data_IF_103485209781
#
_entry.id   IF_103485209781
#
_cell.length_a   1.000
_cell.length_b   1.000
_cell.length_c   1.000
_cell.angle_alpha   90.00
_cell.angle_beta   90.00
_cell.angle_gamma   90.00
#
_symmetry.space_group_name_H-M   'P 1'
#
loop_
_entity.id
_entity.type
_entity.pdbx_description
1 polymer ?
#
# COMPACT_ATOMS: atom_id res chain seq x y z
N UNK A 1 10.05 1.43 -6.75
CA UNK A 1 8.79 1.23 -6.40
C UNK A 1 8.06 1.87 -6.00
N UNK A 2 6.90 2.41 -7.25
CA UNK A 2 6.32 3.73 -6.77
C UNK A 2 4.24 3.23 -6.49
N UNK A 3 3.71 3.14 -5.97
CA UNK A 3 2.20 2.29 -5.44
C UNK A 3 1.36 3.58 -5.62
N UNK A 4 0.48 3.60 -6.09
CA UNK A 4 -0.90 4.53 -6.44
C UNK A 4 -1.63 3.64 -6.73
N UNK A 5 -2.79 4.65 -5.47
CA UNK A 5 -3.89 4.32 -4.92
C UNK A 5 -5.33 5.47 -5.93
N UNK A 6 -5.76 4.88 -6.65
CA UNK A 6 -7.15 5.80 -6.75
C UNK A 6 -8.18 5.30 -6.44
N UNK A 7 -8.86 6.07 -5.43
CA UNK A 7 -10.25 6.85 -5.27
C UNK A 7 -11.38 6.36 -6.01
N UNK A 8 -11.93 5.37 -6.38
CA UNK A 8 -13.22 5.76 -7.43
C UNK A 8 -13.98 6.20 -6.92
N UNK A 9 -14.65 6.66 -5.76
CA UNK A 9 -15.67 7.90 -5.66
C UNK A 9 -15.13 8.93 -6.24
N UNK A 10 -13.95 9.06 -5.72
CA UNK A 10 -13.40 10.77 -5.60
C UNK A 10 -12.76 11.20 -7.28
N UNK A 11 -11.91 9.93 -7.76
CA UNK A 11 -10.70 10.17 -8.56
C UNK A 11 -9.44 10.42 -8.20
N UNK A 12 -9.52 10.84 -6.63
CA UNK A 12 -7.89 11.26 -6.29
C UNK A 12 -7.13 10.35 -6.11
N UNK A 13 -5.74 10.80 -6.45
CA UNK A 13 -4.62 9.34 -6.54
C UNK A 13 -4.06 9.90 -5.27
N UNK A 14 -3.40 8.64 -4.69
CA UNK A 14 -2.83 8.98 -3.72
C UNK A 14 -1.86 8.07 -3.66
N UNK A 15 -0.58 8.12 -3.44
CA UNK A 15 0.88 7.74 -4.08
C UNK A 15 1.47 7.42 -3.00
N UNK A 16 2.34 6.60 -2.80
CA UNK A 16 2.86 5.81 -1.82
C UNK A 16 4.53 5.06 -2.28
N UNK A 17 4.96 4.62 -1.10
CA UNK A 17 5.97 3.11 -1.44
C UNK A 17 5.55 1.87 -1.70
N UNK A 18 4.41 1.71 -0.96
CA UNK A 18 4.57 0.28 -0.40
C UNK A 18 2.51 -0.02 0.26
N UNK A 19 1.80 -0.36 -0.61
CA UNK A 19 0.75 -1.33 -0.47
C UNK A 19 0.66 -2.43 -0.01
N UNK A 20 -0.26 -2.74 1.12
CA UNK A 20 -0.72 -4.22 2.08
C UNK A 20 -2.11 -4.10 1.24
N UNK A 21 -2.77 -5.27 0.47
CA UNK A 21 -3.40 -5.52 0.37
C UNK A 21 -4.38 -6.78 1.20
N UNK A 22 -5.84 -6.61 1.36
CA UNK A 22 -6.08 -7.26 2.34
C UNK A 22 -7.93 -7.43 1.84
N UNK A 23 -8.38 -8.88 2.01
CA UNK A 23 -9.91 -8.52 1.39
C UNK A 23 -10.58 -7.68 1.47
N UNK A 24 -10.66 -6.68 2.53
CA UNK A 24 -11.74 -5.73 3.14
C UNK A 24 -10.65 -4.11 2.78
N UNK A 25 -9.46 -3.98 2.89
CA UNK A 25 -8.54 -2.76 2.83
C UNK A 25 -7.55 -2.86 2.21
N UNK A 26 -7.47 -1.21 1.85
CA UNK A 26 -5.61 -1.54 1.43
C UNK A 26 -5.22 -0.76 2.33
N UNK A 27 -3.97 -1.07 2.36
CA UNK A 27 -3.31 0.33 3.22
C UNK A 27 -2.03 0.97 2.61
N UNK A 28 -1.55 2.08 2.41
CA UNK A 28 -0.71 2.40 1.65
C UNK A 28 0.28 2.68 2.72
N UNK A 29 1.58 2.98 2.40
CA UNK A 29 2.91 3.31 3.32
C UNK A 29 3.17 4.34 2.56
N UNK A 30 3.53 5.92 2.69
CA UNK A 30 3.98 6.48 2.28
C UNK A 30 5.29 6.25 2.76
N UNK A 31 6.25 6.13 3.67
CA UNK A 31 7.69 6.05 4.20
C UNK A 31 8.20 4.52 3.94
N UNK A 32 9.58 4.72 4.61
CA UNK A 32 10.10 3.64 4.34
C UNK A 32 9.89 3.09 5.62
N UNK A 33 9.33 1.54 5.27
CA UNK A 33 9.24 0.16 6.04
C UNK A 33 10.40 -0.50 5.91
N UNK A 34 10.73 -1.29 7.16
CA UNK A 34 11.39 -2.10 7.54
C UNK A 34 10.85 -3.47 8.13
N UNK A 35 11.32 -4.21 7.23
CA UNK A 35 11.12 -6.03 7.76
C UNK A 35 11.84 -6.20 9.16
N UNK A 36 11.40 -6.16 10.24
CA UNK A 36 11.77 -6.79 11.07
C UNK A 36 10.98 -8.27 11.40
N UNK A 37 11.97 -8.67 11.98
CA UNK A 37 11.33 -10.39 12.35
C UNK A 37 9.61 -10.33 12.69
N UNK A 38 8.83 -10.58 12.44
CA UNK A 38 7.27 -10.65 12.73
C UNK A 38 6.35 -9.35 12.31
N UNK A 39 6.88 -8.41 11.57
CA UNK A 39 6.03 -7.34 11.21
C UNK A 39 6.87 -6.49 10.76
N UNK A 40 5.85 -5.39 9.82
CA UNK A 40 6.24 -4.01 8.78
C UNK A 40 6.35 -3.04 9.93
N UNK A 41 7.74 -2.49 10.06
CA UNK A 41 7.57 -0.95 10.94
C UNK A 41 8.14 -0.37 10.02
N UNK A 42 7.33 0.87 9.79
CA UNK A 42 7.27 2.33 9.08
C UNK A 42 7.42 3.62 9.83
N UNK A 43 8.89 4.31 9.84
CA UNK A 43 8.25 5.90 10.11
C UNK A 43 7.57 6.51 9.12
N UNK A 44 6.80 5.77 7.75
CA UNK A 44 5.68 6.66 7.64
C UNK A 44 4.07 6.58 8.05
N UNK A 45 3.28 7.19 7.04
CA UNK A 45 2.24 7.81 7.48
C UNK A 45 1.63 6.26 6.49
N UNK A 46 0.78 5.40 7.59
CA UNK A 46 -0.91 4.81 7.05
C UNK A 46 -1.47 5.37 6.63
N UNK A 47 -1.69 4.98 5.21
CA UNK A 47 -3.23 5.58 4.99
C UNK A 47 -3.98 4.47 4.52
N UNK A 48 -5.55 4.02 5.02
CA UNK A 48 -6.21 3.26 4.92
C UNK A 48 -7.31 3.36 4.17
N UNK A 49 -7.75 2.42 3.16
CA UNK A 49 -8.60 2.27 2.16
C UNK A 49 -9.59 1.34 2.28
N UNK A 50 -11.05 1.84 1.76
CA UNK A 50 -11.61 0.65 1.51
C UNK A 50 -11.71 -0.54 0.44
N UNK A 51 -11.58 -1.54 0.22
CA UNK A 51 -10.61 -2.69 -0.85
C UNK A 51 -11.53 -2.33 -2.01
N UNK A 52 -12.85 -1.96 -1.66
CA UNK A 52 -14.00 -2.08 -2.59
C UNK A 52 -14.01 -0.78 -3.04
N UNK A 53 -13.27 0.44 -2.79
CA UNK A 53 -13.85 1.71 -3.07
C UNK A 53 -12.21 2.34 -3.73
N UNK A 54 -11.15 1.42 -3.68
CA UNK A 54 -10.12 1.71 -4.76
C UNK A 54 -9.51 1.13 -5.67
N UNK A 55 -8.28 1.43 -6.34
CA UNK A 55 -7.87 0.74 -7.47
C UNK A 55 -6.43 1.05 -7.17
N UNK A 56 -5.44 -0.05 -6.83
CA UNK A 56 -3.98 -0.19 -6.86
C UNK A 56 -3.45 -0.79 -7.72
N UNK A 57 -2.58 0.50 -8.10
CA UNK A 57 -1.78 0.24 -9.41
C UNK A 57 -0.06 0.32 -8.78
N UNK A 58 0.67 -0.47 -9.34
CA UNK A 58 2.19 -0.25 -9.03
C UNK A 58 2.82 -0.12 -10.38
N UNK A 59 4.16 0.97 -10.72
CA UNK A 59 4.52 0.87 -11.67
C UNK A 59 5.84 -0.18 -11.97
N UNK A 60 6.19 -0.86 -10.64
CA UNK A 60 6.76 -1.98 -10.55
C UNK A 60 6.15 -2.66 -9.53
N UNK A 61 5.84 -4.13 -10.32
CA UNK A 61 4.73 -5.24 -9.34
C UNK A 61 6.34 -5.77 -8.35
N UNK A 62 6.47 -4.87 -7.30
CA UNK A 62 7.61 -5.59 -6.46
C UNK A 62 7.72 -6.55 -6.05
N UNK A 63 7.99 -7.97 -5.88
CA UNK A 63 8.98 -8.68 -5.86
C UNK A 63 7.48 -8.87 -4.65
N UNK A 64 6.76 -10.37 -4.91
CA UNK A 64 5.93 -10.57 -3.88
C UNK A 64 6.88 -10.65 -2.43
N UNK A 65 6.74 -9.61 -1.53
CA UNK A 65 7.25 -9.82 -0.05
C UNK A 65 7.10 -11.12 0.40
N UNK A 66 7.25 -12.34 0.24
CA UNK A 66 6.94 -13.40 0.60
C UNK A 66 7.48 -13.74 1.88
N UNK A 67 6.41 -13.50 2.83
CA UNK A 67 6.24 -13.73 4.36
C UNK A 67 7.21 -15.03 4.37
N UNK A 68 8.63 -15.26 4.63
CA UNK A 68 9.42 -16.17 5.14
C UNK A 68 9.25 -17.28 6.22
#
# INVERSE_FOLDING_TARGET
MTVRIMDKKSGNETVGKYALVKSSEVSLYTGIMSDRKGGWRGCGKRIVFPASDVTVTADDPAKELKQS
#
